data_IF_750087143902
#
_entry.id   IF_750087143902
#
_cell.length_a   1.000
_cell.length_b   1.000
_cell.length_c   1.000
_cell.angle_alpha   90.00
_cell.angle_beta   90.00
_cell.angle_gamma   90.00
#
_symmetry.space_group_name_H-M   'P 1'
#
loop_
_entity.id
_entity.type
_entity.pdbx_description
1 polymer ?
#
# COMPACT_ATOMS: atom_id res chain seq x y z
N UNK A 1 34.16 44.60 58.86
CA UNK A 1 35.01 44.70 57.13
C UNK A 1 34.62 43.53 56.99
N UNK A 2 33.21 43.61 55.91
CA UNK A 2 32.35 43.02 54.81
C UNK A 2 33.92 42.70 53.88
N UNK A 3 33.60 41.23 53.61
CA UNK A 3 34.89 40.73 52.48
C UNK A 3 33.41 40.08 51.73
N UNK A 4 32.97 40.52 50.44
CA UNK A 4 31.95 40.37 49.48
C UNK A 4 33.10 39.22 48.47
N UNK A 5 32.62 38.07 48.34
CA UNK A 5 32.77 36.88 47.99
C UNK A 5 31.97 36.95 46.58
N UNK A 6 32.33 36.67 45.30
CA UNK A 6 31.74 37.24 44.22
C UNK A 6 31.58 35.30 44.21
N UNK A 7 30.81 34.67 43.57
CA UNK A 7 30.68 33.32 43.37
C UNK A 7 30.63 33.44 41.34
N UNK A 8 30.95 33.41 40.98
CA UNK A 8 31.00 33.27 39.64
C UNK A 8 30.65 32.03 38.88
N UNK A 9 29.29 31.88 38.26
CA UNK A 9 28.43 30.58 38.07
C UNK A 9 29.32 30.32 36.31
N UNK A 10 29.74 29.61 36.17
CA UNK A 10 30.34 29.04 35.03
C UNK A 10 29.30 27.83 34.80
N UNK A 11 28.48 28.37 33.52
CA UNK A 11 27.40 27.15 33.12
C UNK A 11 28.35 25.63 32.44
N UNK A 12 27.90 24.59 31.98
CA UNK A 12 29.03 23.55 31.28
C UNK A 12 29.26 24.12 29.94
N UNK A 13 30.08 24.30 29.37
CA UNK A 13 30.24 24.69 28.07
C UNK A 13 29.25 23.07 27.43
N UNK A 14 28.65 22.63 26.45
CA UNK A 14 28.18 21.13 26.50
C UNK A 14 29.60 21.28 24.90
N UNK A 15 30.80 20.05 25.62
CA UNK A 15 31.81 19.76 24.35
C UNK A 15 30.69 19.01 23.56
N UNK A 16 30.93 19.69 22.09
CA UNK A 16 30.43 18.67 20.95
C UNK A 16 31.43 17.90 20.60
N UNK A 17 31.26 16.68 21.38
CA UNK A 17 31.87 15.61 20.15
C UNK A 17 32.89 15.42 19.19
N UNK A 18 33.82 15.70 19.31
CA UNK A 18 34.45 15.18 17.68
C UNK A 18 34.05 13.98 17.01
N UNK A 19 33.16 14.34 15.42
CA UNK A 19 32.87 13.03 14.91
C UNK A 19 34.14 12.47 14.59
N UNK A 20 34.22 11.26 14.56
CA UNK A 20 35.62 10.95 13.97
C UNK A 20 35.86 10.89 12.97
N UNK A 21 36.17 11.35 12.09
CA UNK A 21 36.57 12.04 10.68
C UNK A 21 36.87 10.94 9.85
N UNK A 22 37.35 9.59 10.77
CA UNK A 22 37.67 8.44 9.95
C UNK A 22 36.93 7.18 9.84
N UNK A 23 35.44 7.55 9.44
CA UNK A 23 34.59 6.70 9.16
C UNK A 23 35.33 5.39 9.08
N UNK A 24 35.32 4.44 9.51
CA UNK A 24 36.03 2.98 8.83
C UNK A 24 34.74 2.51 8.29
N UNK A 25 35.18 2.25 6.59
CA UNK A 25 34.51 1.61 5.55
C UNK A 25 33.48 0.55 5.68
N UNK A 26 32.30 0.41 5.67
CA UNK A 26 31.52 -0.61 6.44
C UNK A 26 32.77 -2.16 5.90
N UNK A 27 32.68 -3.23 6.54
CA UNK A 27 33.75 -5.00 6.57
C UNK A 27 33.25 -5.25 4.85
N UNK A 28 32.37 -4.89 4.25
CA UNK A 28 31.78 -5.01 3.47
C UNK A 28 32.59 -4.49 1.70
N UNK A 29 33.03 -3.24 2.43
CA UNK A 29 33.87 -2.46 0.89
C UNK A 29 35.37 -2.88 1.16
N UNK A 30 35.69 -2.81 2.12
CA UNK A 30 36.72 -3.64 2.64
C UNK A 30 37.39 -4.53 1.94
N UNK A 31 36.32 -6.13 2.14
CA UNK A 31 36.19 -7.50 1.60
C UNK A 31 36.54 -6.99 -0.16
N UNK A 32 35.52 -6.20 -0.81
CA UNK A 32 35.84 -5.87 -2.11
C UNK A 32 36.59 -5.21 -2.96
N UNK A 33 37.68 -4.45 -1.94
CA UNK A 33 39.14 -3.95 -2.46
C UNK A 33 39.64 -4.75 -2.01
N UNK A 34 39.63 -5.81 -1.32
CA UNK A 34 40.78 -7.09 -0.99
C UNK A 34 40.66 -8.41 -2.00
N UNK A 35 39.57 -8.19 -2.40
CA UNK A 35 39.17 -9.02 -3.74
C UNK A 35 39.32 -8.42 -5.14
N UNK A 36 39.27 -7.52 -5.08
CA UNK A 36 39.78 -6.33 -6.53
C UNK A 36 41.17 -6.70 -6.29
N UNK A 37 42.02 -6.59 -5.61
CA UNK A 37 43.64 -6.60 -4.91
C UNK A 37 43.84 -7.90 -5.87
N UNK A 38 43.59 -8.64 -4.99
CA UNK A 38 43.61 -10.38 -5.46
C UNK A 38 43.67 -10.44 -7.16
N UNK A 39 42.61 -9.93 -7.92
CA UNK A 39 41.97 -10.07 -9.06
C UNK A 39 42.93 -9.06 -10.20
N UNK A 40 43.71 -8.00 -9.79
CA UNK A 40 44.44 -6.99 -10.55
C UNK A 40 46.14 -7.02 -10.32
N UNK A 41 46.22 -8.25 -11.21
CA UNK A 41 47.96 -8.70 -11.05
C UNK A 41 48.71 -7.46 -11.87
N UNK A 42 48.19 -6.08 -11.82
CA UNK A 42 49.00 -5.03 -12.22
C UNK A 42 50.23 -4.46 -11.33
N UNK A 43 50.98 -4.42 -11.71
CA UNK A 43 52.08 -3.34 -10.73
C UNK A 43 52.12 -2.42 -11.18
N UNK A 44 50.94 -1.28 -11.62
CA UNK A 44 50.88 -0.09 -11.59
C UNK A 44 50.59 0.58 -10.13
N UNK A 45 50.61 2.37 -10.25
CA UNK A 45 50.54 2.72 -8.79
C UNK A 45 49.00 3.26 -9.29
N UNK A 46 48.03 2.36 -8.70
CA UNK A 46 46.89 2.57 -8.76
C UNK A 46 46.31 3.37 -7.60
N UNK A 47 45.65 4.40 -8.07
CA UNK A 47 44.91 5.32 -7.33
C UNK A 47 44.12 4.94 -6.42
N UNK A 48 44.13 4.02 -5.94
CA UNK A 48 43.20 3.31 -4.36
C UNK A 48 42.35 4.32 -3.99
N UNK A 49 42.72 5.70 -3.84
CA UNK A 49 41.92 6.74 -3.15
C UNK A 49 40.78 7.25 -3.92
N UNK A 50 40.76 6.99 -6.00
CA UNK A 50 40.17 7.54 -6.66
C UNK A 50 38.78 6.52 -6.67
N UNK A 51 39.23 5.24 -6.68
CA UNK A 51 37.86 4.43 -6.77
C UNK A 51 37.41 4.11 -5.16
N UNK A 52 37.73 4.31 -3.88
CA UNK A 52 37.52 4.28 -3.06
C UNK A 52 36.68 5.68 -2.99
N UNK A 53 36.61 6.69 -3.37
CA UNK A 53 35.99 7.28 -3.41
C UNK A 53 34.77 7.73 -4.49
N UNK A 54 34.91 7.07 -5.49
CA UNK A 54 33.66 6.57 -6.17
C UNK A 54 32.92 5.66 -5.84
N UNK A 55 33.73 4.78 -5.04
CA UNK A 55 32.78 3.61 -4.49
C UNK A 55 31.97 4.08 -3.52
N UNK A 56 32.23 5.01 -2.56
CA UNK A 56 31.58 5.71 -1.36
C UNK A 56 30.55 6.56 -1.72
N UNK A 57 30.67 7.66 -3.08
CA UNK A 57 29.83 8.28 -4.03
C UNK A 57 28.70 7.26 -4.33
N UNK A 58 28.70 6.39 -4.81
CA UNK A 58 27.45 5.13 -5.49
C UNK A 58 27.10 4.41 -4.18
N UNK A 59 27.62 4.70 -2.91
CA UNK A 59 27.15 4.17 -1.85
C UNK A 59 25.11 5.41 -1.32
N UNK A 60 25.93 6.00 -1.39
CA UNK A 60 25.20 7.23 -1.03
C UNK A 60 23.79 7.68 -2.54
N UNK A 61 24.67 7.62 -3.86
CA UNK A 61 24.37 7.31 -4.98
C UNK A 61 23.95 6.18 -5.81
N UNK A 62 23.24 5.33 -5.30
CA UNK A 62 23.23 3.70 -6.29
C UNK A 62 22.53 4.48 -8.14
N UNK A 63 23.72 3.37 -8.72
CA UNK A 63 23.42 3.33 -9.78
C UNK A 63 22.20 2.57 -9.73
N UNK A 64 20.56 3.19 -10.73
CA UNK A 64 19.72 2.08 -11.43
C UNK A 64 20.07 1.70 -12.57
N UNK A 65 20.20 0.52 -12.11
CA UNK A 65 20.14 -0.75 -13.44
C UNK A 65 19.19 -0.58 -14.49
N UNK A 66 18.60 -0.28 -14.02
CA UNK A 66 17.21 0.03 -15.47
C UNK A 66 17.39 1.30 -16.16
N UNK A 67 18.41 2.10 -16.14
CA UNK A 67 18.09 3.39 -16.57
C UNK A 67 19.62 3.58 -16.94
N UNK A 68 21.16 2.84 -16.16
CA UNK A 68 22.09 2.60 -16.20
C UNK A 68 22.23 2.65 -17.54
N UNK A 69 23.18 3.24 -18.74
CA UNK A 69 24.34 2.93 -20.06
C UNK A 69 25.43 2.20 -19.96
N UNK A 70 25.79 1.71 -20.76
CA UNK A 70 27.32 0.88 -20.42
C UNK A 70 28.28 1.02 -19.99
N UNK A 71 28.47 2.38 -20.14
CA UNK A 71 29.71 3.87 -19.16
C UNK A 71 29.59 3.46 -18.12
N UNK A 72 28.34 3.94 -17.88
CA UNK A 72 27.93 4.02 -16.26
C UNK A 72 27.90 2.78 -15.47
N UNK A 73 28.32 1.42 -15.90
CA UNK A 73 28.01 0.39 -15.78
C UNK A 73 29.45 0.11 -15.55
N UNK A 74 30.82 0.62 -16.56
CA UNK A 74 31.79 0.36 -16.81
C UNK A 74 32.51 1.10 -15.75
N UNK A 75 31.66 2.56 -15.20
CA UNK A 75 32.60 3.35 -14.26
C UNK A 75 32.26 2.27 -12.85
N UNK A 76 30.96 1.84 -12.39
CA UNK A 76 31.91 1.22 -11.46
C UNK A 76 32.71 0.33 -11.18
N UNK A 77 33.46 -0.44 -12.31
CA UNK A 77 34.23 -1.34 -11.97
C UNK A 77 34.13 -2.49 -11.27
N UNK A 78 33.11 -2.96 -10.58
CA UNK A 78 32.79 -3.97 -9.88
C UNK A 78 32.31 -5.32 -10.70
N UNK A 79 32.05 -5.06 -12.07
CA UNK A 79 31.46 -5.63 -13.21
C UNK A 79 32.51 -5.89 -14.30
N UNK A 80 32.11 -7.13 -15.18
CA UNK A 80 33.14 -7.73 -16.16
C UNK A 80 32.31 -6.77 -17.60
N UNK A 81 33.10 -6.87 -18.36
CA UNK A 81 32.18 -6.59 -20.07
C UNK A 81 31.09 -7.20 -20.16
N UNK A 82 31.08 -8.76 -19.61
CA UNK A 82 30.41 -9.95 -19.79
C UNK A 82 29.24 -9.54 -19.39
N UNK A 83 29.52 -9.11 -18.31
CA UNK A 83 28.01 -9.42 -17.21
C UNK A 83 27.11 -7.54 -17.50
N UNK A 84 27.91 -6.70 -17.52
CA UNK A 84 27.18 -5.76 -18.44
C UNK A 84 26.70 -5.67 -19.77
N UNK A 85 27.06 -6.73 -20.47
CA UNK A 85 26.62 -6.94 -22.17
C UNK A 85 25.64 -8.17 -21.80
N UNK A 86 25.41 -8.74 -20.96
CA UNK A 86 24.44 -9.85 -20.37
C UNK A 86 23.19 -9.01 -19.79
N UNK A 87 23.62 -8.12 -18.89
CA UNK A 87 22.28 -7.13 -18.27
C UNK A 87 21.92 -6.55 -19.43
N UNK A 88 22.71 -5.47 -19.86
CA UNK A 88 21.69 -5.09 -21.26
C UNK A 88 20.94 -6.15 -22.19
N UNK A 89 21.61 -7.25 -22.82
CA UNK A 89 20.58 -8.44 -23.04
C UNK A 89 19.50 -8.38 -22.56
N UNK A 90 19.35 -8.65 -21.63
CA UNK A 90 18.58 -9.09 -20.73
C UNK A 90 17.47 -8.07 -20.08
N UNK A 91 17.93 -6.68 -20.06
CA UNK A 91 16.55 -6.02 -20.28
C UNK A 91 15.95 -5.67 -21.56
N UNK A 92 17.02 -5.90 -22.36
CA UNK A 92 16.15 -5.78 -24.21
C UNK A 92 15.31 -6.98 -24.24
N UNK A 93 15.57 -7.70 -23.46
CA UNK A 93 14.64 -9.21 -24.27
C UNK A 93 13.27 -9.43 -22.87
N UNK A 94 13.68 -9.01 -21.49
CA UNK A 94 12.87 -8.96 -20.39
C UNK A 94 11.98 -7.77 -20.43
N UNK A 95 12.71 -6.76 -20.42
CA UNK A 95 12.02 -5.48 -20.00
C UNK A 95 12.85 -4.62 -18.96
N UNK A 96 12.10 -3.98 -18.39
CA UNK A 96 12.88 -3.19 -16.98
C UNK A 96 12.78 -4.46 -15.35
N UNK A 97 13.83 -4.46 -14.74
CA UNK A 97 14.31 -5.52 -13.57
C UNK A 97 13.45 -4.74 -12.96
N UNK A 98 11.91 -5.83 -12.06
CA UNK A 98 11.03 -5.37 -11.29
C UNK A 98 11.68 -5.73 -9.60
N UNK A 99 12.63 -6.14 -9.88
CA UNK A 99 13.53 -6.77 -8.59
C UNK A 99 14.90 -6.91 -8.80
N UNK A 100 15.78 -6.23 -7.85
CA UNK A 100 17.14 -6.69 -7.62
C UNK A 100 17.81 -8.43 -7.56
N UNK A 101 17.19 -9.16 -7.22
CA UNK A 101 17.09 -10.69 -7.20
C UNK A 101 16.70 -11.33 -8.96
N UNK A 102 16.39 -10.46 -9.79
CA UNK A 102 16.30 -10.90 -10.97
C UNK A 102 17.98 -11.08 -11.40
N UNK A 103 18.76 -10.24 -10.99
CA UNK A 103 20.12 -10.47 -11.43
C UNK A 103 20.40 -12.03 -11.54
N UNK A 104 20.28 -13.13 -10.18
CA UNK A 104 20.24 -14.21 -10.59
C UNK A 104 19.48 -14.92 -12.10
N UNK A 105 19.07 -14.36 -12.32
CA UNK A 105 18.48 -14.77 -13.85
C UNK A 105 19.43 -15.14 -14.96
N UNK A 106 20.42 -13.90 -14.58
CA UNK A 106 21.63 -13.81 -15.73
C UNK A 106 22.67 -14.83 -15.47
N UNK A 107 23.37 -15.42 -16.65
CA UNK A 107 24.06 -16.64 -16.18
C UNK A 107 25.49 -15.95 -15.80
N UNK A 108 26.11 -14.85 -16.23
CA UNK A 108 27.11 -14.19 -15.73
C UNK A 108 27.32 -13.60 -14.51
N UNK A 109 26.06 -13.54 -13.49
CA UNK A 109 26.06 -12.94 -12.24
C UNK A 109 25.85 -14.43 -11.34
N UNK A 110 26.33 -14.52 -10.36
CA UNK A 110 27.16 -15.37 -9.22
C UNK A 110 26.44 -14.51 -7.78
N UNK A 111 25.86 -15.37 -7.41
CA UNK A 111 25.93 -14.95 -5.54
C UNK A 111 26.80 -13.84 -4.97
N UNK A 112 28.21 -14.27 -5.03
CA UNK A 112 29.15 -13.68 -4.36
C UNK A 112 29.57 -11.91 -5.84
N UNK A 113 29.02 -12.41 -7.24
CA UNK A 113 29.18 -10.77 -7.94
C UNK A 113 27.77 -10.06 -7.45
N UNK A 114 26.59 -10.68 -7.21
CA UNK A 114 25.66 -9.92 -6.63
C UNK A 114 25.83 -9.21 -5.65
N UNK A 115 26.12 -9.78 -4.62
CA UNK A 115 26.23 -8.96 -3.25
C UNK A 115 27.43 -8.00 -2.91
N UNK A 116 28.32 -8.11 -4.21
CA UNK A 116 29.45 -6.87 -4.27
C UNK A 116 28.59 -5.56 -4.80
N UNK A 117 28.15 -6.20 -6.00
CA UNK A 117 27.02 -4.94 -6.27
C UNK A 117 25.78 -4.33 -6.09
N UNK A 118 25.66 -5.06 -4.84
CA UNK A 118 24.31 -4.35 -4.12
C UNK A 118 23.91 -3.20 -3.21
N UNK A 119 25.32 -2.96 -3.04
CA UNK A 119 25.65 -1.71 -2.11
C UNK A 119 25.52 -0.59 -2.75
N UNK A 120 25.96 -0.52 -4.29
CA UNK A 120 26.03 0.41 -5.03
C UNK A 120 25.33 0.57 -6.33
N UNK A 121 24.27 -0.52 -6.60
CA UNK A 121 23.12 -0.18 -7.24
C UNK A 121 21.85 -0.55 -6.91
N UNK A 122 20.53 0.09 -7.61
CA UNK A 122 19.28 0.41 -6.87
C UNK A 122 18.99 -0.22 -8.38
N UNK A 123 17.12 -0.84 -8.17
CA UNK A 123 16.38 -0.79 -9.37
C UNK A 123 15.43 -0.05 -9.11
N UNK A 124 15.36 0.91 -9.69
CA UNK A 124 13.47 1.97 -9.50
C UNK A 124 12.62 1.05 -10.09
N UNK A 125 12.18 0.33 -8.95
CA UNK A 125 10.59 0.24 -8.34
C UNK A 125 11.18 -0.77 -7.27
N UNK A 126 10.31 -0.14 -5.78
CA UNK A 126 10.38 -1.04 -5.15
C UNK A 126 8.82 -2.35 -5.75
N UNK A 127 8.59 -3.38 -4.92
CA UNK A 127 7.61 -4.00 -5.56
C UNK A 127 6.53 -2.96 -5.23
N UNK A 128 6.49 -2.11 -4.38
CA UNK A 128 5.13 -1.32 -4.17
C UNK A 128 5.45 0.42 -5.29
N UNK A 129 6.34 -0.11 -6.12
CA UNK A 129 6.41 1.33 -7.07
C UNK A 129 6.03 0.57 -8.58
N UNK A 130 5.61 -0.71 -8.89
CA UNK A 130 5.19 -1.04 -10.26
C UNK A 130 4.09 0.17 -10.00
N UNK A 131 4.19 0.97 -10.75
CA UNK A 131 2.74 1.74 -10.85
C UNK A 131 1.94 1.25 -11.95
N UNK A 132 0.93 0.18 -11.16
CA UNK A 132 -0.09 -0.47 -12.03
C UNK A 132 -1.19 0.90 -12.52
N UNK A 133 -1.09 1.36 -13.95
CA UNK A 133 -1.91 2.77 -14.08
C UNK A 133 -3.65 2.30 -13.69
N UNK A 134 -4.26 3.41 -12.86
CA UNK A 134 -5.69 3.26 -12.18
C UNK A 134 -6.63 2.73 -14.01
N UNK A 135 -6.20 3.18 -14.99
CA UNK A 135 -7.33 2.87 -16.05
C UNK A 135 -6.91 1.40 -16.33
N UNK A 136 -5.41 0.93 -16.56
CA UNK A 136 -5.24 -0.83 -16.28
C UNK A 136 -6.01 -1.66 -14.98
N UNK A 137 -6.33 -0.95 -14.27
CA UNK A 137 -6.96 -1.71 -12.93
C UNK A 137 -8.31 -1.54 -13.34
N UNK A 138 -8.89 -0.62 -13.93
CA UNK A 138 -10.44 -0.59 -14.06
C UNK A 138 -10.79 -1.61 -15.48
N UNK A 139 -10.06 -1.75 -15.98
CA UNK A 139 -10.18 -2.60 -17.20
C UNK A 139 -9.93 -4.25 -17.14
N UNK A 140 -9.04 -4.30 -16.58
CA UNK A 140 -8.74 -5.91 -16.02
C UNK A 140 -8.82 -6.05 -14.59
N UNK A 141 -9.81 -5.33 -13.87
CA UNK A 141 -10.68 -6.04 -12.79
C UNK A 141 -11.82 -7.02 -12.90
N UNK A 142 -12.21 -7.33 -11.69
CA UNK A 142 -13.29 -8.49 -11.43
C UNK A 142 -14.27 -7.71 -11.11
N UNK A 143 -15.02 -8.21 -11.96
CA UNK A 143 -16.72 -7.29 -11.58
C UNK A 143 -17.89 -7.80 -11.64
N UNK A 144 -18.25 -7.57 -10.09
CA UNK A 144 -19.39 -8.89 -9.44
C UNK A 144 -20.51 -8.00 -9.20
N UNK A 145 -21.61 -8.69 -9.84
CA UNK A 145 -22.93 -7.94 -10.58
C UNK A 145 -24.03 -8.99 -9.17
N UNK A 146 -24.64 -8.33 -8.19
CA UNK A 146 -25.59 -9.34 -7.77
C UNK A 146 -26.88 -8.45 -7.67
N UNK A 147 -27.73 -9.37 -7.79
CA UNK A 147 -29.16 -9.44 -8.30
C UNK A 147 -29.97 -10.39 -7.13
N UNK A 148 -30.59 -9.37 -6.44
CA UNK A 148 -31.52 -10.45 -5.61
C UNK A 148 -33.11 -9.74 -5.81
N UNK A 149 -34.41 -10.70 -6.02
CA UNK A 149 -35.91 -10.17 -5.90
C UNK A 149 -35.96 -11.17 -4.69
N UNK A 150 -37.10 -10.81 -4.04
CA UNK A 150 -37.54 -11.40 -2.67
C UNK A 150 -39.35 -11.42 -2.49
N UNK A 151 -40.03 -11.78 -2.32
CA UNK A 151 -41.11 -11.85 -2.44
C UNK A 151 -42.17 -12.55 -1.43
N UNK A 152 -43.06 -12.57 -0.11
CA UNK A 152 -43.72 -13.45 -0.03
C UNK A 152 -45.30 -13.69 -0.76
N UNK A 153 -45.37 -15.21 -0.54
CA UNK A 153 -46.35 -15.39 -1.91
C UNK A 153 -47.85 -15.28 -1.30
N UNK A 154 -47.68 -15.47 0.61
CA UNK A 154 -49.02 -15.42 1.61
C UNK A 154 -49.04 -13.93 1.23
N UNK A 155 -50.62 -13.37 1.33
CA UNK A 155 -51.00 -12.18 1.32
C UNK A 155 -50.90 -11.55 2.99
N UNK A 156 -49.96 -10.76 3.18
CA UNK A 156 -49.80 -9.82 4.35
C UNK A 156 -50.66 -9.07 5.00
N UNK A 157 -51.22 -9.15 5.94
CA UNK A 157 -52.19 -7.90 6.73
C UNK A 157 -51.93 -6.96 6.17
N UNK A 158 -50.60 -6.62 6.48
CA UNK A 158 -50.66 -4.85 6.34
C UNK A 158 -50.38 -3.95 4.95
N UNK A 159 -51.02 -5.70 3.52
CA UNK A 159 -51.34 -5.30 2.47
C UNK A 159 -52.78 -5.20 2.20
N UNK A 160 -53.30 -6.35 3.14
CA UNK A 160 -54.69 -5.97 2.90
C UNK A 160 -55.38 -5.10 3.02
N UNK A 161 -56.92 -4.71 1.97
CA UNK A 161 -57.78 -3.71 2.86
C UNK A 161 -58.31 -3.76 3.73
N UNK A 162 -58.36 -2.40 4.53
CA UNK A 162 -59.22 -2.60 6.17
C UNK A 162 -60.53 -2.70 5.73
N UNK A 163 -61.07 -3.81 7.29
CA UNK A 163 -61.91 -3.87 7.40
C UNK A 163 -63.08 -2.61 8.05
N UNK A 164 -64.05 -2.15 7.47
CA UNK A 164 -64.74 -0.85 8.11
C UNK A 164 -64.65 -1.00 9.29
N UNK A 165 -64.36 0.02 9.67
CA UNK A 165 -64.16 0.35 11.36
C UNK A 165 -62.52 0.25 11.93
N UNK A 166 -61.68 -0.33 11.30
CA UNK A 166 -60.40 -0.58 11.51
C UNK A 166 -59.49 1.23 11.40
N UNK A 167 -58.69 1.52 12.17
CA UNK A 167 -57.82 2.46 12.23
C UNK A 167 -56.59 1.98 12.06
N UNK A 168 -55.83 1.11 11.05
CA UNK A 168 -54.69 1.17 10.95
C UNK A 168 -54.10 1.28 9.53
N UNK A 169 -52.35 1.91 10.20
CA UNK A 169 -51.42 2.03 8.66
C UNK A 169 -51.29 0.89 8.34
N UNK A 170 -51.57 1.07 6.69
CA UNK A 170 -50.63 -0.19 5.50
C UNK A 170 -49.96 0.75 5.13
N UNK A 171 -49.19 -0.48 4.55
CA UNK A 171 -48.10 -0.13 3.66
C UNK A 171 -48.33 0.52 2.26
N UNK A 172 -47.59 1.34 2.33
CA UNK A 172 -47.84 2.76 0.69
C UNK A 172 -47.20 1.95 -0.37
N UNK A 173 -46.46 1.26 -0.30
CA UNK A 173 -45.42 0.62 -1.51
C UNK A 173 -46.22 -1.12 -1.37
N UNK A 174 -45.35 -1.57 -2.63
CA UNK A 174 -45.68 -3.06 -3.04
C UNK A 174 -44.48 -3.78 -1.97
N UNK A 175 -45.17 -5.53 -1.96
CA UNK A 175 -44.29 -6.21 -1.13
C UNK A 175 -43.18 -7.07 -1.83
N UNK A 176 -42.76 -6.30 -3.00
CA UNK A 176 -41.55 -6.62 -3.46
C UNK A 176 -40.37 -5.96 -2.78
N UNK A 177 -39.18 -6.82 -2.24
CA UNK A 177 -37.41 -6.67 -1.99
C UNK A 177 -37.07 -6.74 -3.18
N UNK A 178 -36.00 -5.87 -3.70
CA UNK A 178 -35.30 -6.10 -4.47
C UNK A 178 -33.60 -5.31 -4.00
N UNK A 179 -32.56 -5.83 -4.02
CA UNK A 179 -31.14 -5.83 -3.66
C UNK A 179 -30.70 -6.07 -4.91
N UNK A 180 -29.52 -5.16 -5.18
CA UNK A 180 -28.58 -4.52 -6.10
C UNK A 180 -27.36 -4.53 -5.39
N UNK A 181 -26.12 -4.82 -5.96
CA UNK A 181 -24.68 -4.51 -5.62
C UNK A 181 -23.70 -4.69 -6.83
N UNK A 182 -23.61 -3.78 -7.23
CA UNK A 182 -22.12 -4.03 -8.58
C UNK A 182 -21.38 -3.34 -7.44
N UNK A 183 -19.83 -4.26 -7.80
CA UNK A 183 -18.79 -4.09 -7.56
C UNK A 183 -17.86 -4.36 -8.40
N UNK A 184 -16.68 -3.95 -8.51
CA UNK A 184 -15.52 -4.07 -9.32
C UNK A 184 -14.04 -3.91 -8.17
N UNK A 185 -13.46 -5.05 -8.29
CA UNK A 185 -11.74 -5.06 -7.58
C UNK A 185 -11.01 -5.64 -8.71
N UNK A 186 -10.05 -4.97 -8.30
CA UNK A 186 -8.98 -5.06 -8.87
C UNK A 186 -7.56 -5.36 -7.42
N UNK A 187 -7.27 -6.95 -7.38
CA UNK A 187 -6.35 -7.59 -6.65
C UNK A 187 -7.22 -6.78 -4.99
N UNK A 188 -6.33 -6.00 -4.33
CA UNK A 188 -6.77 -5.69 -3.24
C UNK A 188 -6.06 -4.40 -3.03
N UNK A 189 -5.71 -3.34 -4.17
CA UNK A 189 -5.63 -2.17 -4.56
C UNK A 189 -6.85 -1.58 -4.71
N UNK A 190 -7.44 -1.80 -6.35
CA UNK A 190 -8.67 -0.76 -6.09
C UNK A 190 -9.97 -1.69 -5.79
N UNK A 191 -10.95 -1.28 -5.34
CA UNK A 191 -12.17 -1.65 -5.82
C UNK A 191 -13.41 -0.12 -5.27
N UNK A 192 -14.42 -0.33 -6.39
CA UNK A 192 -15.66 0.54 -6.40
C UNK A 192 -16.52 -0.05 -6.29
N UNK A 193 -17.86 0.27 -5.81
CA UNK A 193 -19.10 -0.76 -6.27
C UNK A 193 -20.50 0.73 -5.92
N UNK A 194 -21.45 -0.13 -6.00
CA UNK A 194 -22.47 0.89 -6.04
C UNK A 194 -23.20 -0.40 -5.15
N UNK A 195 -24.44 -0.03 -4.40
CA UNK A 195 -25.40 -0.86 -3.81
C UNK A 195 -26.51 0.14 -3.32
N UNK A 196 -27.77 -0.87 -3.89
CA UNK A 196 -28.95 -0.33 -3.64
C UNK A 196 -30.25 -0.81 -3.37
N UNK A 197 -30.91 -1.02 -2.21
CA UNK A 197 -31.64 -2.01 -1.11
C UNK A 197 -33.11 -1.01 -1.51
N UNK A 198 -34.34 -1.94 -1.44
CA UNK A 198 -35.61 -0.94 -1.72
C UNK A 198 -36.33 -2.46 -0.66
N UNK A 199 -36.97 -2.11 0.45
CA UNK A 199 -37.74 -2.75 1.09
C UNK A 199 -39.42 -2.83 1.04
N UNK A 200 -39.65 -4.13 1.77
CA UNK A 200 -40.57 -3.91 1.16
C UNK A 200 -41.48 -2.98 1.70
N UNK A 201 -43.02 -2.74 1.39
CA UNK A 201 -44.16 -1.91 1.75
C UNK A 201 -43.59 -0.29 1.61
N UNK A 202 -42.61 0.07 1.01
CA UNK A 202 -41.95 1.67 0.43
C UNK A 202 -42.50 1.60 -0.60
N UNK A 203 -43.27 2.59 -1.28
CA UNK A 203 -43.05 3.42 -2.61
C UNK A 203 -42.10 3.15 -3.27
N UNK A 204 -42.02 2.91 -4.79
CA UNK A 204 -41.18 2.95 -5.89
C UNK A 204 -41.57 3.63 -6.86
N UNK A 205 -40.77 5.12 -7.40
CA UNK A 205 -40.54 5.87 -8.06
C UNK A 205 -41.89 6.58 -8.19
N UNK A 206 -42.74 6.51 -6.65
CA UNK A 206 -44.03 7.22 -6.73
C UNK A 206 -43.77 7.77 -5.29
N UNK A 207 -45.77 8.90 -5.29
CA UNK A 207 -45.80 9.31 -3.69
C UNK A 207 -44.43 9.82 -3.19
N UNK A 208 -44.24 9.14 -2.02
CA UNK A 208 -43.14 9.53 -1.08
C UNK A 208 -41.74 9.56 -1.17
N UNK A 209 -41.68 8.22 -2.39
CA UNK A 209 -40.07 8.08 -2.71
C UNK A 209 -39.90 8.15 -4.19
N UNK A 210 -39.81 9.38 -4.65
CA UNK A 210 -39.39 9.66 -5.36
C UNK A 210 -37.83 9.28 -6.40
N UNK A 211 -37.32 8.65 -5.69
CA UNK A 211 -35.96 8.39 -5.98
C UNK A 211 -35.67 6.64 -6.15
N UNK A 212 -36.79 5.60 -5.71
CA UNK A 212 -36.88 4.67 -5.64
C UNK A 212 -36.20 4.02 -5.27
N UNK A 213 -35.27 3.72 -4.76
CA UNK A 213 -34.18 2.84 -3.72
C UNK A 213 -34.62 3.74 -2.73
N UNK A 214 -34.46 2.76 -1.68
CA UNK A 214 -34.18 4.01 0.13
C UNK A 214 -32.70 3.86 0.58
N UNK A 215 -31.93 2.95 0.00
CA UNK A 215 -30.92 3.01 0.26
C UNK A 215 -30.02 2.84 -0.77
N UNK A 216 -28.99 3.52 -0.94
CA UNK A 216 -28.28 4.08 -1.75
C UNK A 216 -26.52 4.24 -1.08
N UNK A 217 -25.80 3.16 -1.44
CA UNK A 217 -24.43 3.49 -0.60
C UNK A 217 -23.41 3.09 -1.98
N UNK A 218 -22.11 4.36 -2.48
CA UNK A 218 -21.28 4.10 -3.23
C UNK A 218 -19.79 3.98 -2.40
N UNK A 219 -18.78 3.43 -2.89
CA UNK A 219 -17.52 3.33 -2.64
C UNK A 219 -16.54 3.33 -3.30
N UNK A 220 -15.28 4.14 -3.43
CA UNK A 220 -14.52 4.34 -4.23
C UNK A 220 -13.10 3.84 -2.80
N UNK A 221 -12.23 2.92 -3.25
CA UNK A 221 -11.23 2.81 -2.40
C UNK A 221 -9.85 2.12 -3.40
N UNK A 222 -8.71 2.71 -3.07
CA UNK A 222 -7.78 2.86 -4.00
C UNK A 222 -6.51 2.39 -2.35
N UNK A 223 -5.45 1.72 -2.89
CA UNK A 223 -4.77 1.41 -1.94
C UNK A 223 -3.31 0.74 -2.29
N UNK A 224 -2.31 1.00 -1.55
CA UNK A 224 -1.09 1.26 -1.92
C UNK A 224 -0.79 1.28 -3.36
N UNK A 225 -1.34 2.54 -3.63
CA UNK A 225 -0.70 3.14 -4.94
C UNK A 225 0.85 3.09 -5.51
N UNK A 226 0.78 4.20 -4.37
CA UNK A 226 2.78 4.53 -4.37
C UNK A 226 3.02 4.57 -2.80
N UNK A 227 4.51 4.61 -2.58
CA UNK A 227 4.84 5.35 -1.01
C UNK A 227 4.34 5.75 -0.52
N UNK A 228 3.23 7.22 -1.13
CA UNK A 228 3.02 8.37 -0.26
C UNK A 228 1.40 7.72 0.25
N UNK A 229 0.91 7.33 -1.10
CA UNK A 229 -0.39 7.27 -0.97
C UNK A 229 -0.75 5.62 -0.84
N UNK A 230 -0.55 5.11 0.66
CA UNK A 230 -1.42 3.94 0.89
C UNK A 230 -2.55 3.63 0.97
N UNK A 231 -3.60 4.36 1.52
CA UNK A 231 -4.95 4.34 1.16
C UNK A 231 -6.16 5.46 1.16
N UNK A 232 -6.83 5.24 0.48
CA UNK A 232 -7.92 6.39 -0.14
C UNK A 232 -9.10 5.81 0.24
N UNK A 233 -10.00 6.27 0.89
CA UNK A 233 -11.70 5.90 0.52
C UNK A 233 -12.16 7.07 0.47
N UNK A 234 -13.22 7.11 -0.64
CA UNK A 234 -14.05 7.65 -1.05
C UNK A 234 -15.79 7.73 -0.57
N UNK A 235 -16.71 7.81 -0.65
CA UNK A 235 -17.97 7.64 -0.25
C UNK A 235 -18.22 6.82 0.81
N UNK A 236 -18.79 5.73 1.31
CA UNK A 236 -19.02 4.92 2.11
C UNK A 236 -17.93 4.10 2.33
N UNK A 237 -17.06 4.50 3.83
CA UNK A 237 -16.25 3.40 4.31
C UNK A 237 -16.28 3.00 5.86
N UNK A 238 -15.99 1.71 5.97
CA UNK A 238 -15.79 1.60 7.78
C UNK A 238 -14.10 2.33 7.47
N UNK A 239 -14.41 2.76 9.31
CA UNK A 239 -12.70 2.62 9.77
C UNK A 239 -12.81 2.09 11.35
N UNK A 240 -11.71 1.76 11.17
CA UNK A 240 -11.37 1.02 12.80
C UNK A 240 -10.34 1.49 12.90
N UNK A 241 -10.28 2.11 14.69
CA UNK A 241 -8.93 2.80 15.23
C UNK A 241 -8.66 2.74 16.69
N UNK A 242 -7.46 2.41 16.94
CA UNK A 242 -7.73 1.90 18.75
C UNK A 242 -8.08 0.68 18.99
N UNK A 243 -7.76 -0.35 18.42
CA UNK A 243 -8.83 -1.35 18.57
C UNK A 243 -10.17 -1.23 18.97
N UNK A 244 -11.00 -0.24 18.42
CA UNK A 244 -11.99 0.37 18.89
C UNK A 244 -12.23 1.28 20.27
N UNK A 245 -11.14 1.64 20.84
CA UNK A 245 -11.55 2.35 21.88
C UNK A 245 -12.08 3.86 20.97
N UNK A 246 -11.26 4.01 20.01
CA UNK A 246 -11.51 5.26 19.42
C UNK A 246 -12.68 5.43 18.46
N UNK A 247 -12.22 4.27 17.89
CA UNK A 247 -13.79 3.99 16.58
C UNK A 247 -13.80 2.84 16.36
N UNK A 248 -14.77 2.08 16.09
CA UNK A 248 -15.22 0.85 15.30
C UNK A 248 -16.38 0.42 14.56
N UNK A 249 -15.93 0.02 13.47
CA UNK A 249 -17.06 0.14 12.16
C UNK A 249 -17.60 -1.22 12.08
N UNK A 250 -16.68 -2.45 12.56
CA UNK A 250 -16.52 -3.54 12.50
C UNK A 250 -17.79 -4.55 13.10
N UNK A 251 -18.20 -5.73 12.51
CA UNK A 251 -19.01 -6.55 14.01
C UNK A 251 -18.28 -7.28 14.82
N UNK A 252 -18.52 -6.59 15.62
CA UNK A 252 -18.26 -7.21 17.34
C UNK A 252 -18.47 -8.08 17.69
N UNK A 253 -18.01 -9.36 17.67
CA UNK A 253 -19.01 -10.51 18.67
C UNK A 253 -18.87 -9.75 19.82
N UNK A 254 -20.27 -10.28 20.19
CA UNK A 254 -20.79 -10.30 22.16
C UNK A 254 -19.84 -11.25 22.90
N UNK A 255 -20.23 -11.69 23.84
CA UNK A 255 -19.66 -12.54 24.77
C UNK A 255 -19.92 -13.90 24.05
N UNK A 256 -18.90 -14.63 23.65
CA UNK A 256 -17.89 -15.71 22.69
C UNK A 256 -17.80 -16.44 24.06
N UNK A 257 -17.40 -17.86 23.50
CA UNK A 257 -16.62 -18.77 24.09
C UNK A 257 -14.93 -19.01 23.55
N UNK A 258 -14.87 -17.62 22.68
CA UNK A 258 -13.36 -17.11 22.20
C UNK A 258 -12.81 -16.34 22.94
N UNK A 259 -12.71 -16.54 24.52
CA UNK A 259 -12.30 -15.75 25.47
C UNK A 259 -11.05 -15.24 25.18
N UNK A 260 -9.99 -15.49 24.39
CA UNK A 260 -8.83 -15.39 24.11
C UNK A 260 -8.57 -14.49 23.12
N UNK A 261 -9.85 -13.96 22.03
CA UNK A 261 -9.79 -12.97 20.87
C UNK A 261 -10.80 -12.07 21.36
N UNK A 262 -9.86 -11.13 22.08
CA UNK A 262 -10.06 -9.64 23.37
C UNK A 262 -9.77 -8.61 21.73
N UNK A 263 -9.01 -9.19 21.26
CA UNK A 263 -8.40 -8.04 20.38
C UNK A 263 -9.12 -7.83 19.34
N UNK A 264 -9.40 -6.59 18.77
CA UNK A 264 -10.11 -6.32 17.50
C UNK A 264 -9.09 -6.17 16.64
N UNK A 265 -9.10 -6.87 15.71
CA UNK A 265 -7.94 -6.83 14.38
C UNK A 265 -9.10 -6.24 13.27
N UNK A 266 -9.41 -5.06 13.06
CA UNK A 266 -10.04 -4.57 11.79
C UNK A 266 -9.11 -3.39 11.06
N UNK A 267 -8.96 -4.15 9.87
CA UNK A 267 -8.22 -2.84 9.22
C UNK A 267 -8.73 -1.95 9.60
N UNK A 268 -7.96 -0.77 9.07
CA UNK A 268 -8.03 0.70 9.70
C UNK A 268 -8.93 1.57 9.30
N UNK A 269 -8.51 1.57 7.53
CA UNK A 269 -9.89 1.48 6.30
C UNK A 269 -10.29 0.89 5.66
N UNK A 270 -11.67 0.69 5.21
CA UNK A 270 -11.85 -0.52 4.32
C UNK A 270 -13.06 0.09 3.21
N UNK A 271 -13.60 -0.33 2.12
CA UNK A 271 -14.28 0.00 1.87
C UNK A 271 -15.79 -0.64 2.22
N UNK A 272 -16.86 0.45 2.75
CA UNK A 272 -18.44 -0.14 2.87
C UNK A 272 -19.22 -0.76 2.05
N UNK A 273 -19.57 -2.27 1.91
CA UNK A 273 -20.10 -3.09 0.60
C UNK A 273 -21.62 -3.37 1.40
N UNK A 274 -21.59 -3.15 2.46
CA UNK A 274 -23.04 -3.47 2.77
C UNK A 274 -24.22 -2.78 2.91
N UNK A 275 -25.11 -3.24 3.26
CA UNK A 275 -26.84 -2.44 3.33
C UNK A 275 -27.36 -2.20 4.39
N UNK A 276 -26.24 -2.37 5.79
CA UNK A 276 -26.57 -2.02 6.84
C UNK A 276 -26.82 -0.22 6.91
N UNK A 277 -27.99 0.37 7.53
CA UNK A 277 -27.75 1.82 7.63
C UNK A 277 -27.10 2.05 8.39
N UNK A 278 -26.73 1.09 9.51
CA UNK A 278 -25.76 2.04 10.47
C UNK A 278 -24.21 1.12 10.05
N UNK A 279 -23.38 1.94 11.44
CA UNK A 279 -21.91 1.65 11.22
C UNK A 279 -21.28 1.86 10.16
N UNK A 280 -21.17 2.85 9.15
CA UNK A 280 -20.58 3.08 8.26
C UNK A 280 -19.92 4.68 8.50
N UNK A 281 -18.99 4.97 7.17
CA UNK A 281 -18.81 7.00 7.74
C UNK A 281 -19.13 7.48 5.88
N UNK A 282 -19.65 8.28 5.51
CA UNK A 282 -19.65 8.75 4.35
C UNK A 282 -18.69 10.43 4.01
N UNK A 283 -18.01 10.83 3.28
CA UNK A 283 -17.36 11.64 3.10
C UNK A 283 -16.60 11.07 2.08
N UNK A 284 -15.81 12.23 1.92
CA UNK A 284 -14.65 12.46 0.84
C UNK A 284 -12.82 12.79 1.79
#
# INVERSE_FOLDING_TARGET
MKRLLFLLYFPPLAALAQVDSLQQPPDATQQVIEDFLQNTESEGDFDFNTIFEELQYYQDNPINLNEADEGELQNLQLLSDIQILELINYRRMAGDLISIYELQAIPSFDLLSIRRILPYVTVNAGIDDYQLSIPRMMAEGQNELYLRWSRFLEEQEGYSPLEEGQTAQRYLGGPNQFYLRYKHSYSNKLSYGITAEKDRGEEFFAGSNRQGFDFYSAHLFLKDYNRTIKAVAIGDFAVSFGQGLILYSGFGAGKSSYVMNIKRTARVLRPYTSVNESNFQRGA
#
